data_IF_956165283015
#
_entry.id   IF_956165283015
#
_cell.length_a   1.000
_cell.length_b   1.000
_cell.length_c   1.000
_cell.angle_alpha   90.00
_cell.angle_beta   90.00
_cell.angle_gamma   90.00
#
_symmetry.space_group_name_H-M   'P 1'
#
loop_
_entity.id
_entity.type
_entity.pdbx_description
1 polymer ?
#
# COMPACT_ATOMS: atom_id res chain seq x y z
N UNK A 1 19.24 -7.59 -64.53
CA UNK A 1 19.74 -6.58 -63.70
C UNK A 1 18.42 -6.54 -62.67
N UNK A 2 18.62 -6.61 -61.42
CA UNK A 2 17.51 -6.43 -60.15
C UNK A 2 16.24 -7.07 -60.18
N UNK A 3 16.49 -7.22 -58.60
CA UNK A 3 15.15 -7.26 -57.66
C UNK A 3 15.44 -6.30 -56.51
N UNK A 4 14.68 -5.55 -56.09
CA UNK A 4 14.40 -4.54 -54.84
C UNK A 4 13.53 -4.86 -54.35
N UNK A 5 13.27 -6.07 -53.60
CA UNK A 5 12.21 -6.62 -52.90
C UNK A 5 12.23 -6.19 -51.30
N UNK A 6 12.33 -5.20 -50.78
CA UNK A 6 12.00 -5.04 -49.21
C UNK A 6 11.69 -3.50 -48.45
N UNK A 7 10.56 -3.06 -48.08
CA UNK A 7 10.33 -2.31 -47.15
C UNK A 7 9.45 -3.29 -46.24
N UNK A 8 8.71 -4.28 -46.29
CA UNK A 8 7.53 -4.88 -45.07
C UNK A 8 8.11 -5.17 -43.86
N UNK A 9 9.65 -5.59 -43.97
CA UNK A 9 9.88 -6.28 -42.75
C UNK A 9 10.33 -5.40 -41.47
N UNK A 10 10.50 -3.93 -41.96
CA UNK A 10 11.00 -3.12 -40.99
C UNK A 10 9.96 -2.68 -40.16
N UNK A 11 8.87 -2.25 -40.66
CA UNK A 11 7.66 -1.52 -40.18
C UNK A 11 6.85 -2.68 -39.10
N UNK A 12 7.02 -3.51 -39.47
CA UNK A 12 6.32 -5.04 -38.40
C UNK A 12 7.39 -4.53 -37.05
N UNK A 13 8.70 -5.13 -37.30
CA UNK A 13 9.01 -5.15 -35.88
C UNK A 13 9.03 -3.66 -35.52
N UNK A 14 9.10 -2.55 -36.13
CA UNK A 14 8.79 -1.68 -35.28
C UNK A 14 7.71 -1.08 -35.07
N UNK A 15 6.28 -1.85 -35.42
CA UNK A 15 5.25 -1.58 -34.59
C UNK A 15 4.78 -2.92 -33.81
N UNK A 16 5.46 -3.87 -33.61
CA UNK A 16 5.37 -4.63 -32.34
C UNK A 16 6.37 -4.22 -31.48
N UNK A 17 7.53 -3.61 -31.75
CA UNK A 17 8.40 -2.64 -30.41
C UNK A 17 7.18 -1.37 -29.83
N UNK A 18 6.57 -0.76 -30.93
CA UNK A 18 5.18 0.08 -30.19
C UNK A 18 4.67 -0.35 -29.52
N UNK A 19 3.70 -1.61 -30.07
CA UNK A 19 3.00 -2.48 -28.99
C UNK A 19 3.20 -3.08 -27.85
N UNK A 20 4.71 -3.39 -27.90
CA UNK A 20 5.17 -3.97 -26.85
C UNK A 20 5.36 -2.87 -25.50
N UNK A 21 6.10 -1.75 -25.89
CA UNK A 21 5.93 -0.34 -25.02
C UNK A 21 4.76 -0.01 -24.46
N UNK A 22 3.93 0.13 -25.35
CA UNK A 22 2.47 0.00 -24.81
C UNK A 22 2.37 -0.31 -24.01
N UNK A 23 2.34 -1.86 -24.28
CA UNK A 23 1.52 -2.77 -23.16
C UNK A 23 2.38 -2.54 -21.83
N UNK A 24 3.64 -2.66 -21.81
CA UNK A 24 4.78 -2.52 -20.94
C UNK A 24 4.25 -1.56 -19.99
N UNK A 25 4.14 -0.09 -20.67
CA UNK A 25 3.61 1.26 -20.06
C UNK A 25 2.47 1.31 -19.36
N UNK A 26 1.44 0.55 -19.64
CA UNK A 26 0.10 0.00 -19.43
C UNK A 26 0.07 -1.03 -17.95
N UNK A 27 0.84 -1.81 -18.12
CA UNK A 27 1.02 -2.73 -16.99
C UNK A 27 1.65 -2.08 -15.99
N UNK A 28 2.77 -1.60 -15.98
CA UNK A 28 3.26 -0.76 -14.79
C UNK A 28 2.54 0.22 -14.39
N UNK A 29 1.70 1.19 -15.20
CA UNK A 29 0.89 2.07 -14.95
C UNK A 29 -0.37 1.52 -13.58
N UNK A 30 -0.84 0.29 -14.40
CA UNK A 30 -1.86 -0.57 -13.36
C UNK A 30 -1.59 -1.36 -12.10
N UNK A 31 0.01 -1.48 -11.72
CA UNK A 31 0.46 -2.06 -10.75
C UNK A 31 0.83 -0.50 -9.67
N UNK A 32 1.11 0.75 -10.37
CA UNK A 32 1.50 1.98 -9.32
C UNK A 32 2.51 2.14 -9.61
N UNK A 33 3.24 3.01 -9.85
CA UNK A 33 4.97 3.57 -9.66
C UNK A 33 5.78 3.92 -8.76
N UNK A 34 4.91 3.97 -7.41
CA UNK A 34 5.05 3.92 -6.38
C UNK A 34 4.98 2.61 -5.37
N UNK A 35 4.23 1.69 -6.15
CA UNK A 35 4.04 0.16 -5.85
C UNK A 35 5.23 -0.35 -6.26
N UNK A 36 5.57 -0.55 -7.13
CA UNK A 36 6.60 -1.06 -8.23
C UNK A 36 8.33 -0.57 -7.32
N UNK A 37 8.12 0.56 -7.29
CA UNK A 37 9.87 0.92 -6.53
C UNK A 37 9.95 1.18 -5.72
N UNK A 38 8.85 1.41 -4.71
CA UNK A 38 9.09 1.64 -2.76
C UNK A 38 7.93 0.62 -2.50
N UNK A 39 7.52 -0.71 -2.64
CA UNK A 39 6.98 -1.87 -2.01
C UNK A 39 6.51 -1.53 -0.70
N UNK A 40 7.62 -1.07 -0.26
CA UNK A 40 8.08 -1.21 1.57
C UNK A 40 7.11 0.02 2.33
N UNK A 41 6.76 0.87 1.58
CA UNK A 41 5.63 1.68 1.78
C UNK A 41 4.06 1.79 1.96
N UNK A 42 4.01 0.03 1.45
CA UNK A 42 2.46 -0.46 1.82
C UNK A 42 2.21 0.37 3.25
N UNK A 43 1.36 0.01 2.77
CA UNK A 43 0.03 0.35 4.16
C UNK A 43 0.21 1.63 4.70
N UNK A 44 0.77 2.66 4.36
CA UNK A 44 1.22 3.98 4.63
C UNK A 44 -0.10 4.05 4.74
N UNK A 45 -1.47 4.95 5.47
CA UNK A 45 -2.18 5.67 5.46
C UNK A 45 -2.73 6.98 5.06
N UNK A 46 -1.48 7.70 5.27
CA UNK A 46 -1.41 9.17 5.44
C UNK A 46 0.12 9.90 5.24
N UNK A 47 0.25 10.57 4.66
CA UNK A 47 1.54 11.25 5.09
C UNK A 47 2.01 12.10 3.75
N UNK A 48 3.48 12.93 4.07
CA UNK A 48 3.76 13.93 2.82
C UNK A 48 3.75 13.49 1.54
N UNK A 49 3.38 13.85 0.47
CA UNK A 49 3.60 13.34 -0.75
C UNK A 49 4.98 13.06 -1.54
N UNK A 50 5.27 11.55 -1.48
CA UNK A 50 6.30 11.66 -2.59
C UNK A 50 6.78 12.55 -4.02
N UNK A 51 7.13 13.11 -4.26
CA UNK A 51 7.21 14.08 -5.48
C UNK A 51 7.93 13.48 -6.24
N UNK A 52 8.51 12.57 -6.34
CA UNK A 52 9.08 11.38 -7.47
C UNK A 52 7.63 10.97 -7.81
N UNK A 53 7.09 10.08 -7.31
CA UNK A 53 6.19 9.24 -7.30
C UNK A 53 4.97 10.05 -8.38
N UNK A 54 4.62 11.09 -7.57
CA UNK A 54 3.79 12.76 -7.92
C UNK A 54 4.14 12.76 -8.71
N UNK A 55 4.84 12.61 -9.56
CA UNK A 55 5.68 13.56 -10.86
C UNK A 55 5.41 11.90 -11.70
N UNK A 56 5.86 11.23 -11.35
CA UNK A 56 5.81 9.88 -12.38
C UNK A 56 4.45 9.82 -12.55
N UNK A 57 3.44 9.32 -11.61
CA UNK A 57 2.13 9.32 -12.30
C UNK A 57 1.35 10.54 -13.33
N UNK A 58 2.30 11.84 -12.66
CA UNK A 58 1.89 13.07 -13.43
C UNK A 58 2.12 12.75 -15.01
N UNK A 59 3.21 12.54 -15.20
CA UNK A 59 4.01 11.98 -17.03
C UNK A 59 2.96 11.01 -17.19
N UNK A 60 2.36 10.01 -16.78
CA UNK A 60 1.66 8.85 -17.34
C UNK A 60 0.01 9.57 -17.18
N UNK A 61 -0.34 10.44 -17.01
CA UNK A 61 -1.40 11.67 -17.16
C UNK A 61 -1.67 12.08 -17.92
N UNK A 62 -0.35 12.55 -18.15
CA UNK A 62 -0.23 14.00 -19.21
C UNK A 62 -0.33 13.33 -20.65
N UNK A 63 0.32 11.77 -20.73
CA UNK A 63 0.75 11.26 -22.03
C UNK A 63 -0.96 10.04 -22.27
N UNK A 64 -1.02 9.54 -21.59
CA UNK A 64 -2.39 8.81 -20.49
C UNK A 64 -3.22 9.01 -19.83
N UNK A 65 -4.55 9.73 -19.97
CA UNK A 65 -5.45 10.02 -18.96
C UNK A 65 -5.76 8.78 -18.01
N UNK A 66 -6.05 7.88 -19.03
CA UNK A 66 -6.58 6.45 -17.86
C UNK A 66 -5.28 5.43 -17.38
N UNK A 67 -4.36 5.56 -17.72
CA UNK A 67 -3.40 4.65 -17.27
C UNK A 67 -2.82 5.49 -15.96
N UNK A 68 -2.58 7.13 -16.36
CA UNK A 68 -2.39 7.84 -15.10
C UNK A 68 -3.07 8.21 -13.85
N UNK A 69 -4.59 8.13 -14.57
CA UNK A 69 -5.50 8.17 -12.98
C UNK A 69 -5.36 6.95 -12.53
N UNK A 70 -5.16 5.85 -12.84
CA UNK A 70 -5.32 4.19 -12.40
C UNK A 70 -4.03 3.92 -11.45
N UNK A 71 -2.63 4.55 -12.10
CA UNK A 71 -1.77 4.38 -11.25
C UNK A 71 -1.43 5.44 -9.86
N UNK A 72 -2.22 6.58 -9.89
CA UNK A 72 -2.89 7.35 -8.91
C UNK A 72 -3.28 6.85 -8.03
N UNK A 73 -4.77 6.25 -8.51
CA UNK A 73 -5.26 5.41 -7.44
C UNK A 73 -4.78 4.24 -6.85
N UNK A 74 -3.74 3.69 -7.35
CA UNK A 74 -3.05 2.37 -6.74
C UNK A 74 -2.45 2.59 -6.01
N UNK A 75 -1.61 3.85 -6.32
CA UNK A 75 -0.31 4.64 -5.30
C UNK A 75 -1.01 5.30 -4.20
N UNK A 76 -2.07 5.82 -3.95
CA UNK A 76 -2.86 6.29 -3.22
C UNK A 76 -3.44 4.79 -2.88
N UNK A 77 -4.18 3.96 -2.69
CA UNK A 77 -5.10 3.32 -2.03
C UNK A 77 -3.62 2.04 -1.37
N UNK A 78 -2.29 1.68 -2.01
CA UNK A 78 -1.64 1.21 -1.34
C UNK A 78 -0.75 2.23 -0.60
N UNK A 79 -0.21 3.22 -0.40
CA UNK A 79 0.08 4.31 0.74
C UNK A 79 1.34 4.52 0.02
N UNK A 80 2.05 4.02 -1.22
CA UNK A 80 3.46 4.15 -1.80
C UNK A 80 3.17 5.25 -2.20
N UNK A 81 2.71 6.46 -2.59
CA UNK A 81 2.49 7.98 -2.79
C UNK A 81 2.97 8.84 -1.70
N UNK A 82 3.16 8.26 -0.12
CA UNK A 82 3.77 9.06 0.92
C UNK A 82 4.96 8.62 1.04
N UNK A 83 6.08 9.61 1.48
CA UNK A 83 6.81 9.46 2.08
C UNK A 83 6.78 8.82 4.02
N UNK A 84 8.05 8.05 3.63
CA UNK A 84 8.09 7.29 5.22
C UNK A 84 8.08 8.41 5.92
N UNK A 85 7.71 8.42 7.14
CA UNK A 85 7.88 9.28 8.09
C UNK A 85 6.43 10.52 8.13
N UNK A 86 5.21 10.20 9.03
CA UNK A 86 5.26 10.56 10.51
C UNK A 86 4.07 9.85 11.23
N UNK A 87 3.91 8.77 11.40
CA UNK A 87 3.13 7.96 12.14
C UNK A 87 3.70 6.91 11.96
N UNK A 88 4.63 6.46 12.86
CA UNK A 88 5.03 5.55 13.72
C UNK A 88 4.27 5.52 14.92
N UNK A 89 2.87 4.68 14.48
CA UNK A 89 2.37 3.95 15.64
C UNK A 89 3.47 3.26 16.31
N UNK A 90 3.64 4.05 17.54
CA UNK A 90 4.30 3.13 18.55
C UNK A 90 3.74 2.25 19.16
N UNK A 91 4.18 0.94 19.34
CA UNK A 91 3.95 -0.17 19.58
C UNK A 91 5.11 -0.52 21.08
N UNK A 92 3.83 -0.18 22.02
CA UNK A 92 4.43 -0.92 23.57
C UNK A 92 4.52 -2.08 23.35
N UNK A 93 5.58 -3.45 23.67
CA UNK A 93 5.90 -4.73 23.47
C UNK A 93 5.79 -4.80 25.18
N UNK A 94 4.80 -5.49 25.14
CA UNK A 94 4.55 -6.36 26.65
C UNK A 94 4.43 -7.69 26.91
N UNK A 95 5.46 -8.16 27.27
CA UNK A 95 5.31 -9.57 27.83
C UNK A 95 4.55 -10.35 28.14
N UNK A 96 3.57 -11.24 27.56
CA UNK A 96 2.70 -11.93 28.53
C UNK A 96 3.39 -13.31 29.25
N UNK A 97 2.52 -13.34 30.61
CA UNK A 97 3.40 -14.47 31.41
C UNK A 97 2.62 -15.68 30.48
N UNK A 98 3.36 -16.99 30.50
CA UNK A 98 2.69 -18.30 29.92
C UNK A 98 1.99 -19.04 30.66
N UNK A 99 1.84 -18.74 32.02
CA UNK A 99 0.41 -18.90 32.77
C UNK A 99 -0.49 -18.01 33.14
N UNK A 100 -0.96 -16.94 32.17
CA UNK A 100 -1.55 -15.95 32.42
C UNK A 100 -3.33 -16.72 32.31
N UNK A 101 -4.05 -16.64 33.26
CA UNK A 101 -5.51 -16.72 33.22
C UNK A 101 -6.08 -15.54 32.17
N UNK A 102 -7.15 -16.33 31.29
CA UNK A 102 -8.02 -15.29 30.79
C UNK A 102 -8.52 -14.19 31.33
N UNK A 103 -9.04 -14.22 32.87
CA UNK A 103 -9.86 -13.34 33.52
C UNK A 103 -8.38 -12.27 33.72
N UNK A 104 -7.28 -12.58 34.21
CA UNK A 104 -6.16 -11.95 34.60
C UNK A 104 -5.55 -11.19 33.19
N UNK A 105 -5.88 -11.86 32.14
CA UNK A 105 -5.75 -11.18 30.41
C UNK A 105 -6.61 -10.31 30.54
N UNK A 106 -7.95 -10.34 30.48
CA UNK A 106 -9.43 -9.13 30.47
C UNK A 106 -8.82 -8.12 31.45
N UNK A 107 -8.75 -8.42 32.50
CA UNK A 107 -7.92 -7.18 33.52
C UNK A 107 -7.17 -6.37 32.97
N UNK A 108 -5.69 -6.89 32.73
CA UNK A 108 -4.76 -6.38 32.11
C UNK A 108 -5.21 -5.69 30.72
N UNK A 109 -5.74 -6.30 29.83
CA UNK A 109 -6.36 -5.73 28.62
C UNK A 109 -7.00 -4.48 28.69
N UNK A 110 -8.07 -4.44 29.77
CA UNK A 110 -9.44 -3.13 30.11
C UNK A 110 -8.57 -2.00 30.90
N UNK A 111 -7.47 -2.35 31.75
CA UNK A 111 -6.84 -1.37 32.31
C UNK A 111 -5.58 -0.56 31.32
N UNK A 112 -4.76 -1.46 30.52
CA UNK A 112 -4.29 -0.73 29.16
C UNK A 112 -5.20 -0.08 28.56
N UNK A 113 -6.53 -0.35 27.88
CA UNK A 113 -7.18 0.34 26.91
C UNK A 113 -8.11 1.33 27.52
N UNK A 114 -8.70 1.19 28.91
CA UNK A 114 -8.99 2.11 29.09
C UNK A 114 -10.45 2.07 29.06
N UNK A 115 -10.86 0.59 28.32
CA UNK A 115 -12.32 0.21 28.22
C UNK A 115 -12.57 -1.11 28.13
N UNK A 116 -13.67 -1.82 28.56
CA UNK A 116 -14.12 -2.98 29.47
C UNK A 116 -13.92 -4.36 27.99
N UNK A 117 -12.53 -5.03 28.13
CA UNK A 117 -12.28 -5.91 27.37
C UNK A 117 -13.11 -7.47 27.76
N UNK A 118 -13.71 -8.12 27.02
CA UNK A 118 -13.93 -9.53 27.08
C UNK A 118 -13.69 -10.72 25.79
N UNK A 119 -13.07 -11.62 25.74
CA UNK A 119 -12.11 -12.45 25.21
C UNK A 119 -13.54 -13.29 24.79
N UNK A 120 -14.51 -13.45 25.45
CA UNK A 120 -15.77 -14.18 25.22
C UNK A 120 -16.76 -13.54 24.32
N UNK A 121 -16.03 -12.35 23.65
CA UNK A 121 -17.04 -11.64 22.79
C UNK A 121 -16.71 -11.78 21.21
N UNK A 122 -18.37 -11.82 20.52
CA UNK A 122 -17.80 -12.06 19.37
C UNK A 122 -17.16 -11.24 18.46
N UNK A 123 -17.08 -9.94 19.15
CA UNK A 123 -16.78 -8.91 18.14
C UNK A 123 -14.63 -8.86 18.94
N UNK A 124 -14.41 -9.80 19.56
CA UNK A 124 -12.89 -10.40 19.47
C UNK A 124 -12.46 -11.05 18.82
N UNK A 125 -11.18 -10.91 17.95
CA UNK A 125 -10.97 -11.62 17.19
C UNK A 125 -9.26 -11.62 17.34
N UNK A 126 -8.52 -13.01 17.15
CA UNK A 126 -7.03 -13.25 17.91
C UNK A 126 -6.86 -13.78 16.41
N UNK A 127 -6.20 -13.18 15.85
CA UNK A 127 -4.96 -13.47 14.97
C UNK A 127 -3.20 -13.79 14.95
N UNK A 128 -3.04 -15.02 14.83
CA UNK A 128 -1.91 -14.98 14.70
C UNK A 128 -1.41 -14.76 13.57
N UNK A 129 -0.19 -13.92 13.22
CA UNK A 129 0.52 -12.82 12.43
C UNK A 129 2.14 -13.61 12.54
N UNK A 130 2.82 -13.68 11.16
CA UNK A 130 4.11 -13.78 10.63
C UNK A 130 5.16 -13.08 11.37
N UNK A 131 4.77 -11.69 11.74
CA UNK A 131 5.69 -10.83 11.67
C UNK A 131 5.15 -9.60 12.68
N UNK A 132 6.22 -8.98 13.19
CA UNK A 132 5.86 -7.49 13.71
C UNK A 132 4.95 -6.08 12.50
N UNK A 133 5.77 -6.71 11.30
CA UNK A 133 5.67 -5.54 10.22
C UNK A 133 3.94 -6.28 9.63
N UNK A 134 3.33 -7.57 9.66
CA UNK A 134 2.14 -7.67 9.36
C UNK A 134 0.87 -7.34 10.92
N UNK A 135 1.53 -7.55 11.81
CA UNK A 135 0.49 -7.00 12.65
C UNK A 135 0.36 -5.09 12.63
N UNK A 136 1.33 -4.68 12.26
CA UNK A 136 1.06 -3.14 12.55
C UNK A 136 0.24 -2.38 11.23
N UNK A 137 0.80 -3.58 10.60
CA UNK A 137 -0.18 -3.11 8.50
C UNK A 137 -1.60 -3.58 8.85
N UNK A 138 -1.75 -4.61 10.23
CA UNK A 138 -3.85 -5.27 10.17
C UNK A 138 -4.26 -3.68 11.34
N UNK A 139 -3.32 -3.40 12.00
CA UNK A 139 -3.65 -2.54 12.83
C UNK A 139 -3.68 -0.82 12.62
N UNK A 140 -2.86 -0.67 11.59
CA UNK A 140 -2.74 0.76 10.53
C UNK A 140 -4.31 0.71 9.21
N UNK A 141 -4.78 -0.50 8.88
CA UNK A 141 -6.09 -1.06 8.02
C UNK A 141 -7.00 -0.91 9.23
N UNK A 142 -6.56 -0.81 10.10
CA UNK A 142 -8.76 -1.57 11.34
C UNK A 142 -9.08 0.15 11.58
N UNK A 143 -7.99 1.36 11.23
CA UNK A 143 -8.88 2.56 10.92
C UNK A 143 -9.36 2.92 12.58
N UNK A 144 -8.72 1.98 13.41
CA UNK A 144 -8.98 2.04 14.85
C UNK A 144 -8.60 3.81 15.86
N UNK A 145 -7.70 4.41 15.06
CA UNK A 145 -7.38 5.71 15.09
C UNK A 145 -8.13 7.03 14.11
N UNK A 146 -8.91 6.82 13.48
CA UNK A 146 -9.56 7.82 12.43
C UNK A 146 -9.88 9.07 12.67
N UNK A 147 -11.56 8.53 13.95
CA UNK A 147 -12.34 9.19 14.59
C UNK A 147 -11.16 10.39 15.26
N UNK A 148 -9.88 10.29 16.13
CA UNK A 148 -9.32 11.07 16.42
C UNK A 148 -8.10 12.24 16.09
N UNK A 149 -8.25 11.29 14.69
CA UNK A 149 -7.58 12.36 13.59
C UNK A 149 -8.49 13.28 13.13
N UNK A 150 -10.04 12.87 12.26
CA UNK A 150 -11.23 13.55 12.19
C UNK A 150 -11.07 14.39 13.22
N UNK A 151 -11.01 14.62 14.25
CA UNK A 151 -11.39 15.45 15.47
C UNK A 151 -10.01 16.56 15.41
N UNK A 152 -8.92 16.41 14.96
CA UNK A 152 -7.76 17.41 14.79
C UNK A 152 -7.64 17.92 13.71
N UNK A 153 -8.38 17.45 12.03
CA UNK A 153 -8.30 18.44 10.93
C UNK A 153 -9.30 19.73 11.45
#
# INVERSE_FOLDING_TARGET
MSPAMQPRLRHSRLRRAMNGLVVGITVTALSGCGTLFHPERKGQMDGRIDPVVAIANGVGLLFFILPGVIAYAVDFSNGTIYLPGTQTADVDVMPLDENMDVAALERLLSEKTGKPVSLDSELFVVKEVESLDEALALVRMSGINDSERLSTM
#
